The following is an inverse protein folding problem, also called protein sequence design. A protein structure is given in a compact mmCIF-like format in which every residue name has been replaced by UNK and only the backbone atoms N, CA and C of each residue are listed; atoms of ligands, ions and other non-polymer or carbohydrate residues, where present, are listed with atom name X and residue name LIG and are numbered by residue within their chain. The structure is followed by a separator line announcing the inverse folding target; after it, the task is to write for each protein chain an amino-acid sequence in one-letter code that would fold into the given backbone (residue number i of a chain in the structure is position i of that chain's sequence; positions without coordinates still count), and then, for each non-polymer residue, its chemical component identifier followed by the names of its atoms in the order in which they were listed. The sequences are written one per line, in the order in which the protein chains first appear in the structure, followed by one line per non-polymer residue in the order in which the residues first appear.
data_IF_344037329797
#
_entry.id   IF_344037329797
#
_cell.length_a   1.000
_cell.length_b   1.000
_cell.length_c   1.000
_cell.angle_alpha   90.00
_cell.angle_beta   90.00
_cell.angle_gamma   90.00
#
_symmetry.space_group_name_H-M   'P 1'
#
loop_
_entity.id
_entity.type
_entity.pdbx_description
1 polymer ?
#
# COMPACT_ATOMS: atom_id res chain seq x y z
N UNK A 1 2.08 5.60 6.86
CA UNK A 1 2.97 6.65 6.81
C UNK A 1 4.07 6.31 7.32
N UNK A 2 5.48 6.83 6.88
CA UNK A 2 6.97 6.61 7.37
C UNK A 2 7.40 7.39 6.30
N UNK A 3 8.44 8.05 7.07
CA UNK A 3 9.73 9.19 6.89
C UNK A 3 10.65 9.08 8.16
N UNK A 4 11.61 9.71 7.77
CA UNK A 4 12.58 9.91 8.96
C UNK A 4 12.46 11.71 8.85
N UNK A 5 12.56 11.78 10.42
CA UNK A 5 12.39 12.92 10.79
C UNK A 5 13.53 13.09 11.93
N UNK A 6 13.80 14.23 12.45
CA UNK A 6 14.68 14.39 14.08
C UNK A 6 13.70 15.44 14.43
N UNK A 7 14.19 14.47 16.06
CA UNK A 7 13.15 15.36 17.03
C UNK A 7 14.33 15.96 18.62
N UNK A 8 13.19 16.36 19.04
CA UNK A 8 14.05 17.03 20.25
C UNK A 8 13.91 15.57 21.48
N UNK A 9 14.84 15.22 22.31
CA UNK A 9 14.99 14.29 22.87
C UNK A 9 14.30 14.78 24.44
N UNK A 10 12.99 14.13 25.18
CA UNK A 10 13.11 14.24 26.90
C UNK A 10 12.29 13.41 27.68
N UNK A 11 12.17 13.61 28.99
CA UNK A 11 11.66 12.24 29.34
C UNK A 11 9.77 12.64 29.18
N UNK A 12 9.61 11.05 29.22
CA UNK A 12 8.26 11.25 28.39
C UNK A 12 7.66 9.94 29.07
N UNK A 13 6.98 9.50 30.63
CA UNK A 13 7.02 8.11 30.16
C UNK A 13 5.72 7.69 30.06
N UNK A 14 4.55 8.24 29.08
CA UNK A 14 3.86 7.35 28.63
C UNK A 14 3.65 7.92 27.29
N UNK A 15 4.07 8.79 26.61
CA UNK A 15 4.44 9.09 24.90
C UNK A 15 5.63 8.96 24.38
N UNK A 16 5.90 8.05 23.99
CA UNK A 16 6.83 7.41 23.39
C UNK A 16 7.31 8.62 21.88
N UNK A 17 6.53 9.35 20.88
CA UNK A 17 6.81 10.40 20.50
C UNK A 17 5.42 11.36 20.08
N UNK A 18 5.98 12.27 20.59
CA UNK A 18 5.11 13.28 19.97
C UNK A 18 5.01 14.64 18.72
N UNK A 19 3.87 14.24 17.97
CA UNK A 19 4.17 15.13 16.65
C UNK A 19 3.59 16.69 16.77
N UNK A 20 4.48 17.32 16.61
CA UNK A 20 3.79 19.03 17.31
C UNK A 20 3.05 19.73 15.98
N UNK A 21 3.58 21.26 16.13
CA UNK A 21 2.44 21.96 15.43
C UNK A 21 3.37 21.74 13.77
N UNK A 22 4.94 22.06 13.38
CA UNK A 22 5.58 21.74 12.43
C UNK A 22 4.91 20.81 11.53
N UNK A 23 5.04 19.53 12.35
CA UNK A 23 4.54 18.02 11.39
C UNK A 23 3.30 18.37 10.81
N UNK A 24 2.31 18.89 12.23
CA UNK A 24 0.93 18.45 11.91
C UNK A 24 0.82 19.77 10.52
N UNK A 25 1.38 20.57 10.28
CA UNK A 25 1.69 21.69 9.19
C UNK A 25 2.30 21.18 8.01
N UNK A 26 2.81 20.71 8.04
CA UNK A 26 3.62 19.77 7.07
C UNK A 26 2.83 18.64 6.47
N UNK A 27 2.55 18.10 7.21
CA UNK A 27 1.54 17.03 6.77
C UNK A 27 -0.05 16.99 6.31
N UNK A 28 -0.79 18.21 6.69
CA UNK A 28 -1.74 18.28 7.27
C UNK A 28 -2.94 17.40 6.97
N UNK A 29 -2.89 16.27 7.82
CA UNK A 29 -3.90 15.27 8.18
C UNK A 29 -4.56 15.41 8.74
N UNK A 30 -6.14 14.94 8.08
CA UNK A 30 -7.32 15.06 8.38
C UNK A 30 -7.34 14.16 9.85
N UNK A 31 -7.50 14.82 11.18
CA UNK A 31 -7.72 13.49 12.19
C UNK A 31 -9.46 13.42 12.47
N UNK A 32 -9.60 13.13 13.29
CA UNK A 32 -10.99 12.65 13.76
C UNK A 32 -10.61 12.11 15.67
N UNK A 33 -10.47 13.98 15.71
CA UNK A 33 -10.52 13.51 17.94
C UNK A 33 -11.45 12.89 18.68
N UNK A 34 -12.51 12.28 18.28
CA UNK A 34 -13.39 11.49 19.31
C UNK A 34 -12.63 10.44 19.07
N UNK A 35 -12.22 9.83 18.05
CA UNK A 35 -12.29 8.62 17.68
C UNK A 35 -10.54 8.32 17.67
N UNK A 36 -9.69 9.37 17.73
CA UNK A 36 -7.85 9.51 17.67
C UNK A 36 -7.36 8.91 16.65
N UNK A 37 -8.21 9.34 14.93
CA UNK A 37 -7.89 8.19 13.85
C UNK A 37 -7.65 9.55 12.96
N UNK A 38 -6.24 9.17 12.30
CA UNK A 38 -5.89 9.63 11.16
C UNK A 38 -7.25 9.01 9.91
N UNK A 39 -8.08 10.17 9.20
CA UNK A 39 -8.89 9.56 8.41
C UNK A 39 -8.30 10.02 7.09
N UNK A 40 -7.58 11.24 6.58
CA UNK A 40 -7.29 11.37 5.41
C UNK A 40 -5.58 11.65 5.26
N UNK A 41 -4.74 11.66 4.09
CA UNK A 41 -3.42 11.82 4.49
C UNK A 41 -3.51 13.47 3.13
N UNK A 42 -2.79 14.27 3.04
CA UNK A 42 -2.21 14.76 2.14
C UNK A 42 -2.37 14.28 0.50
N UNK A 43 -2.09 15.05 -0.14
CA UNK A 43 -1.75 14.83 -1.17
C UNK A 43 -0.15 14.01 -1.38
N UNK A 44 0.35 15.22 -0.93
CA UNK A 44 2.04 15.28 -0.95
C UNK A 44 2.32 13.80 0.19
N UNK A 45 1.62 13.20 1.20
CA UNK A 45 1.90 12.12 1.88
C UNK A 45 1.19 11.06 0.77
N UNK A 46 0.52 11.47 0.87
CA UNK A 46 0.08 9.96 -0.45
C UNK A 46 1.30 9.25 -1.50
N UNK A 47 2.31 10.71 -1.85
CA UNK A 47 2.93 10.56 -2.90
C UNK A 47 4.18 9.76 -2.18
N UNK A 48 4.79 10.80 -1.52
CA UNK A 48 5.72 10.91 -0.68
C UNK A 48 6.01 9.97 0.54
N UNK A 49 5.48 9.63 1.45
CA UNK A 49 5.08 9.60 3.47
C UNK A 49 4.40 7.64 3.00
N UNK A 50 3.06 7.90 2.33
CA UNK A 50 2.21 6.54 2.00
C UNK A 50 2.77 5.38 1.26
N UNK A 51 4.08 4.46 2.13
CA UNK A 51 4.60 3.36 1.43
C UNK A 51 3.30 2.40 1.25
N UNK A 52 2.57 2.30 0.33
CA UNK A 52 1.42 1.61 0.23
C UNK A 52 2.75 0.53 -0.58
N UNK A 53 2.53 -0.68 -0.26
CA UNK A 53 3.68 -1.41 -1.07
C UNK A 53 5.26 -1.49 -0.66
N UNK A 54 6.27 -1.41 0.44
CA UNK A 54 7.39 -1.67 0.48
C UNK A 54 7.29 -3.18 0.48
N UNK A 55 7.36 -4.50 -0.36
CA UNK A 55 7.87 -6.07 -0.15
C UNK A 55 8.54 -6.00 1.21
N UNK A 56 8.01 -5.82 2.09
CA UNK A 56 9.02 -6.51 3.63
C UNK A 56 7.60 -7.12 4.48
N UNK A 57 8.35 -8.09 3.93
CA UNK A 57 7.69 -9.64 4.49
C UNK A 57 6.87 -9.56 5.63
N UNK A 58 5.51 -10.28 5.21
CA UNK A 58 5.26 -10.76 6.14
C UNK A 58 4.73 -12.13 5.94
N UNK A 59 5.07 -13.21 5.92
CA UNK A 59 5.00 -14.77 5.24
C UNK A 59 3.47 -15.45 6.02
N UNK A 60 2.67 -15.56 5.70
CA UNK A 60 1.36 -16.47 6.14
C UNK A 60 2.04 -18.03 5.89
N UNK A 61 1.62 -18.41 7.12
CA UNK A 61 2.55 -20.31 6.97
C UNK A 61 1.34 -20.91 6.04
N UNK A 62 2.57 -22.03 5.40
CA UNK A 62 2.01 -22.61 4.52
C UNK A 62 0.26 -23.57 5.03
N UNK A 63 -0.43 -23.59 3.78
CA UNK A 63 -1.08 -24.68 3.63
C UNK A 63 -1.76 -25.14 1.91
N UNK A 64 -1.65 -26.23 1.95
CA UNK A 64 -1.52 -26.88 0.28
C UNK A 64 -3.23 -27.04 -0.02
N UNK A 65 -3.61 -26.51 -0.58
CA UNK A 65 -4.10 -27.76 -2.14
C UNK A 65 -4.52 -26.98 -3.67
N UNK A 66 -3.72 -28.35 -4.29
CA UNK A 66 -4.52 -27.86 -5.73
C UNK A 66 -4.92 -26.93 -6.56
N UNK A 67 -4.20 -26.46 -7.33
CA UNK A 67 -4.13 -26.09 -8.64
C UNK A 67 -2.69 -25.36 -9.13
N UNK A 68 -2.18 -26.13 -9.52
CA UNK A 68 -1.05 -25.64 -10.11
C UNK A 68 -0.91 -24.92 -11.38
N UNK A 69 -0.98 -23.69 -10.81
CA UNK A 69 -0.94 -22.52 -12.23
C UNK A 69 0.56 -22.70 -13.06
N UNK A 70 0.11 -22.82 -14.32
CA UNK A 70 0.89 -23.10 -15.38
C UNK A 70 1.83 -21.94 -15.61
N UNK A 71 2.80 -21.55 -15.07
CA UNK A 71 3.59 -20.42 -15.33
C UNK A 71 3.96 -19.74 -16.57
N UNK A 72 3.36 -18.73 -17.26
CA UNK A 72 3.12 -18.37 -18.11
C UNK A 72 4.74 -18.53 -18.77
N UNK A 73 5.12 -18.40 -20.12
CA UNK A 73 6.52 -18.54 -21.04
C UNK A 73 7.00 -17.12 -20.87
N UNK A 74 8.33 -16.60 -19.73
CA UNK A 74 8.67 -15.26 -19.90
C UNK A 74 9.56 -14.99 -21.01
N UNK A 75 10.24 -15.70 -22.26
CA UNK A 75 11.08 -15.82 -22.60
C UNK A 75 11.45 -14.79 -23.56
N UNK A 76 10.19 -14.24 -24.08
CA UNK A 76 9.83 -13.32 -24.74
C UNK A 76 9.95 -11.53 -23.89
N UNK A 77 9.74 -12.16 -22.51
CA UNK A 77 9.56 -11.08 -21.47
C UNK A 77 11.47 -10.32 -20.80
N UNK A 78 11.55 -9.10 -20.38
CA UNK A 78 12.65 -8.57 -20.31
C UNK A 78 12.90 -9.20 -18.53
N UNK A 79 13.67 -9.54 -17.82
CA UNK A 79 13.87 -9.78 -16.19
C UNK A 79 13.67 -8.66 -15.25
N UNK A 80 13.61 -7.62 -15.72
CA UNK A 80 12.63 -6.89 -14.88
C UNK A 80 11.59 -6.63 -14.23
N UNK A 81 11.14 -7.63 -15.46
CA UNK A 81 9.33 -7.30 -15.38
C UNK A 81 8.66 -8.94 -15.42
N UNK A 82 10.03 -9.70 -14.82
CA UNK A 82 9.49 -10.74 -14.09
C UNK A 82 8.46 -11.92 -12.52
N UNK A 83 9.04 -10.77 -11.96
CA UNK A 83 8.17 -10.16 -11.15
C UNK A 83 6.69 -10.29 -11.08
N UNK A 84 6.28 -9.78 -11.91
CA UNK A 84 5.28 -9.40 -12.93
C UNK A 84 4.52 -10.50 -14.05
N UNK A 85 5.09 -11.86 -14.02
CA UNK A 85 4.78 -13.14 -14.40
C UNK A 85 3.28 -13.28 -14.21
N UNK A 86 2.36 -13.21 -13.18
CA UNK A 86 1.32 -13.15 -13.11
C UNK A 86 0.50 -12.06 -14.04
N UNK A 87 0.87 -11.20 -14.35
CA UNK A 87 0.58 -10.09 -15.31
C UNK A 87 -0.02 -10.68 -17.02
N UNK A 88 1.20 -11.39 -17.18
CA UNK A 88 1.27 -12.08 -18.36
C UNK A 88 0.00 -13.70 -18.21
N UNK A 89 -0.17 -14.09 -17.01
CA UNK A 89 -1.21 -15.17 -17.39
C UNK A 89 -2.46 -14.98 -17.94
N UNK A 90 -2.82 -15.50 -19.24
CA UNK A 90 -4.11 -15.53 -19.80
C UNK A 90 -5.22 -15.35 -19.24
N UNK A 91 -5.22 -16.60 -18.43
CA UNK A 91 -6.09 -17.12 -17.73
C UNK A 91 -6.64 -15.87 -16.65
N UNK A 92 -5.72 -15.17 -15.89
CA UNK A 92 -6.40 -13.85 -15.21
C UNK A 92 -6.71 -13.00 -16.00
N UNK A 93 -5.78 -12.27 -17.04
CA UNK A 93 -5.94 -11.33 -17.55
C UNK A 93 -7.64 -11.27 -18.38
N UNK A 94 -8.27 -12.80 -18.81
CA UNK A 94 -9.34 -12.54 -19.28
C UNK A 94 -10.74 -12.46 -18.33
N UNK A 95 -10.29 -12.89 -16.90
CA UNK A 95 -10.79 -12.45 -15.43
C UNK A 95 -11.01 -10.62 -15.24
N UNK A 96 -12.54 -9.89 -15.39
CA UNK A 96 -12.66 -8.91 -14.74
C UNK A 96 -12.08 -9.02 -13.24
N UNK A 97 -11.40 -7.36 -13.09
CA UNK A 97 -11.66 -7.45 -11.41
C UNK A 97 -12.57 -7.24 -10.98
N UNK A 98 -12.83 -7.81 -9.59
CA UNK A 98 -13.91 -7.36 -8.67
C UNK A 98 -14.54 -5.76 -8.89
N UNK A 99 -16.06 -5.90 -9.33
CA UNK A 99 -16.63 -4.59 -9.64
C UNK A 99 -16.38 -3.57 -8.72
N UNK A 100 -16.02 -2.28 -8.71
CA UNK A 100 -15.69 -0.91 -7.71
C UNK A 100 -16.96 -0.49 -8.06
N UNK A 101 -17.43 0.45 -6.74
CA UNK A 101 -18.46 1.77 -6.46
C UNK A 101 -18.15 2.70 -7.51
N UNK A 102 -16.92 2.63 -7.78
CA UNK A 102 -16.61 3.81 -9.08
C UNK A 102 -16.43 3.60 -10.14
N UNK A 103 -16.61 1.83 -10.92
CA UNK A 103 -16.43 1.62 -11.97
C UNK A 103 -17.99 2.28 -12.88
N UNK A 104 -17.09 3.15 -14.11
CA UNK A 104 -18.48 3.67 -15.26
C UNK A 104 -18.98 2.42 -16.15
N UNK A 105 -20.09 2.17 -16.05
CA UNK A 105 -21.52 1.19 -16.84
C UNK A 105 -21.01 2.01 -18.53
N UNK A 106 -21.06 1.29 -18.61
CA UNK A 106 -20.93 1.92 -20.62
C UNK A 106 -22.63 1.40 -21.27
N UNK A 107 -23.65 2.01 -20.69
CA UNK A 107 -24.68 1.64 -21.71
C UNK A 107 -24.14 1.38 -23.14
N UNK A 108 -24.79 -0.13 -23.05
CA UNK A 108 -24.22 -1.06 -24.55
C UNK A 108 -26.25 -0.62 -25.32
#
# INVERSE_FOLDING_TARGET
HQESISFFVFPSPHSPVVLGYDWLLAHNPQINWKTSQVTVWSSHCLTNCLRSASPICSAPPSRPTADSPVLPDLSGVPEEYHDLSLVFCKDRASSLPPHRPYDCAIDL
#
